data_IF_948874986084
#
_entry.id   IF_948874986084
#
_cell.length_a   1.000
_cell.length_b   1.000
_cell.length_c   1.000
_cell.angle_alpha   90.00
_cell.angle_beta   90.00
_cell.angle_gamma   90.00
#
_symmetry.space_group_name_H-M   'P 1'
#
loop_
_entity.id
_entity.type
_entity.pdbx_description
1 polymer ?
#
# COMPACT_ATOMS: atom_id res chain seq x y z
N UNK A 1 13.32 12.27 -3.14
CA UNK A 1 11.98 11.67 -3.24
C UNK A 1 12.46 10.22 -3.28
N UNK A 2 12.07 9.45 -2.26
CA UNK A 2 12.64 7.84 -2.24
C UNK A 2 11.81 6.56 -3.58
N UNK A 3 12.39 5.92 -3.27
CA UNK A 3 11.67 5.13 -4.27
C UNK A 3 10.46 4.40 -3.56
N UNK A 4 9.29 4.58 -4.51
CA UNK A 4 7.74 4.05 -4.93
C UNK A 4 7.48 2.68 -5.77
N UNK A 5 6.67 2.14 -5.00
CA UNK A 5 6.22 0.88 -6.04
C UNK A 5 4.88 1.32 -6.25
N UNK A 6 4.56 1.41 -7.59
CA UNK A 6 3.24 2.23 -8.14
C UNK A 6 2.18 0.71 -9.00
N UNK A 7 1.14 0.93 -7.60
CA UNK A 7 0.00 0.01 -8.45
C UNK A 7 -0.93 0.80 -9.05
N UNK A 8 -1.58 0.74 -10.51
CA UNK A 8 -2.23 1.46 -10.89
C UNK A 8 -3.53 0.87 -11.48
N UNK A 9 -4.76 1.24 -10.54
CA UNK A 9 -5.97 0.83 -10.83
C UNK A 9 -6.36 0.92 -11.90
N UNK A 10 -7.29 0.17 -12.96
CA UNK A 10 -8.07 0.54 -14.28
C UNK A 10 -9.21 -0.33 -14.26
N UNK A 11 -10.41 0.84 -14.51
CA UNK A 11 -11.72 0.23 -14.27
C UNK A 11 -11.64 -0.88 -15.26
N UNK A 12 -11.34 -1.78 -16.15
CA UNK A 12 -11.72 -3.25 -16.62
C UNK A 12 -11.19 -3.89 -15.59
N UNK A 13 -10.16 -3.67 -15.21
CA UNK A 13 -9.72 -4.93 -14.33
C UNK A 13 -9.10 -4.82 -12.54
N UNK A 14 -10.25 -4.82 -11.44
CA UNK A 14 -10.47 -4.24 -10.53
C UNK A 14 -10.26 -4.91 -9.51
N UNK A 15 -9.94 -6.49 -10.10
CA UNK A 15 -9.34 -7.27 -8.48
C UNK A 15 -8.38 -7.33 -9.08
N UNK A 16 -7.47 -6.64 -9.91
CA UNK A 16 -5.84 -7.03 -10.21
C UNK A 16 -4.79 -7.28 -8.35
N UNK A 17 -4.32 -8.42 -8.19
CA UNK A 17 -3.29 -8.20 -6.97
C UNK A 17 -2.06 -7.66 -7.94
N UNK A 18 -2.06 -6.55 -7.53
CA UNK A 18 -0.47 -6.32 -7.20
C UNK A 18 0.54 -6.82 -6.74
N UNK A 19 1.62 -7.63 -7.48
CA UNK A 19 2.74 -7.96 -6.83
C UNK A 19 4.20 -7.25 -6.63
N UNK A 20 4.95 -7.01 -6.07
CA UNK A 20 6.20 -6.48 -5.64
C UNK A 20 6.91 -7.11 -4.72
N UNK A 21 8.43 -7.26 -5.57
CA UNK A 21 9.64 -7.69 -4.36
C UNK A 21 9.99 -6.69 -3.91
N UNK A 22 10.97 -6.88 -2.59
CA UNK A 22 11.66 -5.65 -1.88
C UNK A 22 12.78 -6.75 -0.80
N UNK A 23 13.79 -6.09 -0.74
CA UNK A 23 14.71 -6.60 0.18
C UNK A 23 14.52 -5.78 1.87
N UNK A 24 14.51 -6.93 2.78
CA UNK A 24 15.47 -6.16 4.52
C UNK A 24 16.44 -5.41 4.34
N UNK A 25 16.36 -4.43 5.39
CA UNK A 25 15.37 -3.74 5.41
C UNK A 25 14.40 -2.51 4.61
N UNK A 26 14.81 -2.35 3.43
CA UNK A 26 14.17 -1.44 2.43
C UNK A 26 12.60 -0.82 2.96
N UNK A 27 12.67 0.25 3.24
CA UNK A 27 11.76 1.38 3.07
C UNK A 27 11.01 1.66 1.75
N UNK A 28 9.90 1.82 2.05
CA UNK A 28 9.16 1.80 0.23
C UNK A 28 7.94 2.44 0.24
N UNK A 29 7.06 3.79 -0.23
CA UNK A 29 6.08 3.62 -0.69
C UNK A 29 5.35 2.80 -1.12
N UNK A 30 4.51 2.26 -0.81
CA UNK A 30 3.24 1.87 -1.74
C UNK A 30 2.23 2.59 -2.06
N UNK A 31 2.07 2.91 -3.48
CA UNK A 31 1.19 4.16 -3.92
C UNK A 31 0.24 3.07 -5.20
N UNK A 32 -1.15 3.35 -4.66
CA UNK A 32 -1.99 3.07 -5.40
C UNK A 32 -2.78 4.14 -6.03
N UNK A 33 -2.50 4.22 -7.59
CA UNK A 33 -2.98 5.35 -8.44
C UNK A 33 -4.01 5.56 -8.98
N UNK A 34 -5.80 5.78 -9.00
CA UNK A 34 -6.95 5.57 -9.05
C UNK A 34 -6.95 6.39 -10.07
N UNK A 35 -6.35 7.37 -11.04
CA UNK A 35 -6.35 8.29 -12.03
C UNK A 35 -7.12 7.61 -13.47
N UNK A 36 -7.02 6.54 -13.84
CA UNK A 36 -7.44 5.52 -14.81
C UNK A 36 -8.75 4.98 -14.49
N UNK A 37 -9.19 4.66 -13.21
CA UNK A 37 -10.51 3.99 -12.81
C UNK A 37 -11.61 4.88 -12.39
N UNK A 38 -11.18 6.24 -11.63
CA UNK A 38 -12.27 7.11 -11.50
C UNK A 38 -12.90 7.50 -12.08
N UNK A 39 -14.45 8.08 -12.26
CA UNK A 39 -14.75 9.09 -13.33
C UNK A 39 -14.04 10.54 -12.77
N UNK A 40 -13.81 11.36 -13.79
CA UNK A 40 -14.03 12.83 -13.49
C UNK A 40 -14.49 13.48 -12.54
N UNK A 41 -13.58 14.09 -12.01
CA UNK A 41 -14.48 15.03 -10.55
C UNK A 41 -14.93 13.94 -9.36
N UNK A 42 -14.77 12.53 -9.48
CA UNK A 42 -15.20 11.80 -7.91
C UNK A 42 -13.68 11.80 -7.21
N UNK A 43 -13.88 11.94 -5.84
CA UNK A 43 -12.72 11.93 -5.01
C UNK A 43 -12.33 10.63 -3.89
N UNK A 44 -11.31 10.16 -3.46
CA UNK A 44 -11.23 9.75 -2.66
C UNK A 44 -11.46 10.61 -1.62
N UNK A 45 -12.20 10.05 -0.26
CA UNK A 45 -12.42 10.24 1.08
C UNK A 45 -11.79 9.59 2.26
N UNK A 46 -11.37 8.45 1.95
CA UNK A 46 -10.76 8.12 2.86
C UNK A 46 -10.23 6.81 2.33
N UNK A 47 -9.17 6.59 2.52
CA UNK A 47 -8.32 4.90 2.51
C UNK A 47 -7.74 4.10 3.95
N UNK A 48 -8.34 3.24 3.74
CA UNK A 48 -8.29 1.94 4.76
C UNK A 48 -7.39 0.75 4.38
N UNK A 49 -6.04 1.19 5.14
CA UNK A 49 -5.17 0.03 5.18
C UNK A 49 -5.23 -1.18 5.65
N UNK A 50 -5.30 -2.59 5.67
CA UNK A 50 -5.49 -3.48 6.57
C UNK A 50 -4.16 -4.85 6.01
N UNK A 51 -3.65 -5.23 7.51
CA UNK A 51 -2.54 -6.18 6.97
C UNK A 51 -3.16 -7.50 7.63
N UNK A 52 -2.72 -8.33 8.10
CA UNK A 52 -3.20 -9.94 8.78
C UNK A 52 -1.66 -10.09 9.64
N UNK A 53 -0.71 -9.70 8.66
CA UNK A 53 0.71 -10.01 9.28
C UNK A 53 2.00 -9.13 9.10
N UNK A 54 2.07 -8.50 10.03
CA UNK A 54 2.51 -7.53 10.57
C UNK A 54 4.40 -7.77 10.54
N UNK A 55 4.76 -9.12 10.35
CA UNK A 55 5.73 -9.91 10.37
C UNK A 55 6.99 -9.62 9.68
N UNK A 56 6.29 -9.97 7.91
CA UNK A 56 7.29 -9.69 7.03
C UNK A 56 7.51 -8.54 6.66
N UNK A 57 6.93 -7.35 7.02
CA UNK A 57 6.23 -6.15 6.58
C UNK A 57 5.46 -5.21 7.35
N UNK A 58 6.26 -3.98 7.86
CA UNK A 58 5.22 -3.02 8.63
C UNK A 58 5.00 -1.81 7.60
N UNK A 59 3.41 -1.33 7.93
CA UNK A 59 3.07 -0.23 7.32
C UNK A 59 2.71 0.71 8.22
N UNK A 60 2.86 1.96 7.42
CA UNK A 60 3.52 3.53 8.40
C UNK A 60 3.23 4.68 7.32
N UNK A 61 2.61 5.51 8.39
CA UNK A 61 2.26 7.38 7.16
C UNK A 61 1.02 7.06 6.55
N UNK A 62 0.03 6.41 6.37
CA UNK A 62 -1.23 6.30 5.05
C UNK A 62 -1.16 8.03 4.85
N UNK A 63 -1.21 8.31 3.75
CA UNK A 63 -1.76 9.29 2.76
C UNK A 63 -2.91 8.90 1.58
N UNK A 64 -3.45 10.52 1.48
CA UNK A 64 -4.21 10.44 0.14
C UNK A 64 -3.69 11.41 -0.77
N UNK A 65 -3.55 11.28 -1.80
CA UNK A 65 -2.50 12.55 -2.11
C UNK A 65 -3.25 13.49 -2.90
N UNK A 66 -2.96 15.17 -2.87
CA UNK A 66 -3.59 16.34 -2.85
C UNK A 66 -4.49 16.64 -4.23
N UNK A 67 -4.51 15.52 -4.80
CA UNK A 67 -5.93 15.23 -6.05
C UNK A 67 -6.67 14.27 -5.92
N UNK A 68 -6.75 13.73 -4.54
CA UNK A 68 -7.65 12.94 -4.40
C UNK A 68 -7.86 11.39 -5.18
N UNK A 69 -6.91 10.98 -5.98
CA UNK A 69 -6.76 10.16 -6.87
C UNK A 69 -6.02 8.74 -6.86
N UNK A 70 -4.89 9.19 -5.72
CA UNK A 70 -4.19 8.58 -5.47
C UNK A 70 -3.77 8.20 -3.78
N UNK A 71 -3.51 6.98 -3.18
CA UNK A 71 -3.06 6.93 -1.69
C UNK A 71 -2.02 6.06 -1.60
N UNK A 72 -1.08 6.16 -0.36
CA UNK A 72 -0.11 5.58 -0.27
C UNK A 72 -0.18 5.22 1.50
N UNK A 73 1.04 3.72 1.62
CA UNK A 73 1.45 3.80 2.37
C UNK A 73 3.02 3.67 2.80
N UNK A 74 3.72 3.79 3.64
CA UNK A 74 4.87 3.32 3.60
C UNK A 74 5.13 1.70 4.61
N UNK A 75 5.95 1.30 3.35
CA UNK A 75 5.81 -0.35 4.28
C UNK A 75 7.92 -0.21 3.91
N UNK A 76 7.62 -0.76 5.50
CA UNK A 76 9.50 -1.41 6.21
C UNK A 76 8.96 -2.94 5.86
N UNK A 77 10.21 -3.46 5.02
CA UNK A 77 10.46 -5.18 5.10
C UNK A 77 11.29 -5.11 6.63
N UNK A 78 10.96 -6.28 6.93
CA UNK A 78 11.55 -6.53 8.27
C UNK A 78 12.51 -8.26 8.14
N UNK A 79 11.42 -9.08 7.68
CA UNK A 79 11.57 -10.70 7.52
C UNK A 79 11.56 -10.88 5.89
N UNK A 80 12.35 -12.00 5.82
CA UNK A 80 12.39 -12.39 4.35
C UNK A 80 11.02 -13.25 4.96
N UNK A 81 10.04 -13.52 3.51
CA UNK A 81 8.21 -14.08 3.56
C UNK A 81 6.95 -12.83 2.48
N UNK A 82 5.84 -13.46 2.90
CA UNK A 82 5.27 -12.53 1.81
C UNK A 82 4.44 -11.89 2.93
N UNK A 83 3.79 -10.38 2.40
CA UNK A 83 2.60 -9.52 3.09
C UNK A 83 1.78 -9.06 2.62
N UNK A 84 1.05 -9.38 2.74
CA UNK A 84 -0.29 -9.20 2.20
C UNK A 84 -0.99 -8.04 2.55
N UNK A 85 -1.17 -6.98 1.45
CA UNK A 85 -2.20 -5.80 2.54
C UNK A 85 -3.19 -5.44 1.73
N UNK A 86 -4.23 -5.02 1.78
CA UNK A 86 -5.26 -4.68 1.39
C UNK A 86 -5.43 -2.89 1.62
N UNK A 87 -6.07 -2.51 0.36
CA UNK A 87 -6.28 -1.47 0.49
C UNK A 87 -8.13 -1.14 -0.12
N UNK A 88 -8.46 -0.76 1.13
CA UNK A 88 -10.23 0.06 0.69
C UNK A 88 -10.60 1.08 0.82
N UNK A 89 -11.01 1.99 0.05
CA UNK A 89 -11.04 3.26 -0.38
C UNK A 89 -12.51 3.59 -0.67
N UNK A 90 -12.93 4.74 -0.06
CA UNK A 90 -14.41 4.98 -0.12
C UNK A 90 -14.13 6.21 -0.81
N UNK A 91 -15.08 6.86 -1.72
CA UNK A 91 -15.34 8.05 -2.44
C UNK A 91 -16.22 8.81 -2.32
N UNK A 92 -16.30 10.17 -2.32
CA UNK A 92 -17.43 11.13 -2.40
C UNK A 92 -18.60 10.93 -3.04
N UNK A 93 -18.79 10.05 -4.05
CA UNK A 93 -20.07 9.53 -4.63
C UNK A 93 -20.31 8.39 -4.06
N UNK A 94 -20.18 7.97 -2.68
CA UNK A 94 -20.64 6.68 -1.61
C UNK A 94 -20.21 5.27 -2.51
N UNK A 95 -19.29 5.49 -3.68
CA UNK A 95 -18.86 4.24 -3.74
C UNK A 95 -17.27 3.69 -2.82
N UNK A 96 -16.86 2.15 -3.24
CA UNK A 96 -15.83 2.09 -2.36
C UNK A 96 -15.16 0.69 -3.29
N UNK A 97 -13.68 1.25 -3.74
CA UNK A 97 -12.61 0.08 -4.05
C UNK A 97 -11.78 -0.33 -3.01
N UNK A 98 -11.85 -1.53 -3.79
CA UNK A 98 -10.85 -2.49 -2.92
C UNK A 98 -9.41 -2.44 -3.62
N UNK A 99 -8.23 -2.70 -3.46
CA UNK A 99 -7.32 -3.23 -4.09
C UNK A 99 -6.09 -4.32 -2.92
N UNK A 100 -5.34 -5.41 -3.78
CA UNK A 100 -4.67 -5.87 -2.76
C UNK A 100 -3.09 -6.20 -3.80
N UNK A 101 -2.49 -6.05 -2.87
CA UNK A 101 -0.73 -5.78 -2.56
C UNK A 101 -0.31 -7.17 -2.24
N UNK A 102 0.57 -7.90 -2.51
CA UNK A 102 1.61 -9.04 -2.18
C UNK A 102 2.73 -8.44 -2.20
N UNK A 103 3.29 -8.45 -1.26
CA UNK A 103 4.65 -7.62 -1.50
C UNK A 103 5.94 -9.25 -0.68
N UNK A 104 6.31 -9.83 -1.42
CA UNK A 104 7.46 -10.58 -1.35
C UNK A 104 8.85 -9.98 -0.83
N UNK A 105 9.28 -10.25 0.29
CA UNK A 105 10.11 -9.44 0.97
C UNK A 105 10.97 -10.78 0.69
N UNK A 106 12.32 -10.66 0.53
CA UNK A 106 13.78 -10.90 -0.03
C UNK A 106 14.68 -10.97 0.88
N UNK A 107 15.52 -11.78 1.36
CA UNK A 107 16.31 -11.56 2.37
C UNK A 107 17.60 -11.04 1.83
N UNK A 108 18.25 -10.14 2.87
CA UNK A 108 19.50 -9.18 2.70
C UNK A 108 20.43 -10.21 3.50
N UNK A 109 21.25 -11.31 3.06
CA UNK A 109 22.25 -11.90 4.16
C UNK A 109 22.96 -11.36 4.10
N UNK A 110 23.35 -10.29 3.49
CA UNK A 110 24.80 -9.51 3.84
C UNK A 110 24.50 -8.06 4.61
N UNK A 111 23.40 -8.19 4.76
CA UNK A 111 23.01 -6.57 5.56
C UNK A 111 22.52 -6.94 7.15
N UNK A 112 23.09 -6.00 7.85
CA UNK A 112 22.49 -6.03 9.31
C UNK A 112 21.11 -5.68 9.07
N UNK A 113 20.23 -6.22 9.83
CA UNK A 113 18.39 -6.29 9.81
C UNK A 113 18.30 -5.18 10.44
N UNK A 114 17.54 -3.93 10.21
CA UNK A 114 17.10 -3.18 10.99
C UNK A 114 16.52 -3.66 12.20
N UNK A 115 16.19 -3.83 13.38
CA UNK A 115 15.56 -4.11 14.69
C UNK A 115 13.67 -4.40 14.16
N UNK A 116 13.14 -5.58 14.66
CA UNK A 116 12.19 -6.12 14.61
C UNK A 116 10.82 -4.75 15.53
N UNK A 117 10.14 -4.21 14.49
CA UNK A 117 9.28 -3.12 15.09
C UNK A 117 7.79 -3.87 15.21
N UNK A 118 7.04 -3.86 16.03
CA UNK A 118 5.82 -3.97 15.57
C UNK A 118 4.87 -2.67 15.36
N UNK A 119 4.04 -3.15 14.20
CA UNK A 119 3.23 -1.97 13.48
C UNK A 119 1.77 -2.31 13.39
N UNK A 120 1.47 -1.54 13.48
CA UNK A 120 -0.49 -1.69 12.78
C UNK A 120 -0.80 -2.14 11.98
N UNK A 121 -2.08 -3.13 11.91
CA UNK A 121 -2.46 -4.12 10.99
C UNK A 121 -3.58 -3.34 10.46
N UNK A 122 -3.82 -1.90 11.39
CA UNK A 122 -4.56 -1.22 10.20
C UNK A 122 -4.24 0.05 10.31
N UNK A 123 -4.48 1.34 9.27
CA UNK A 123 -4.06 2.37 8.66
C UNK A 123 -4.90 2.90 8.10
N UNK A 124 -5.55 4.37 8.42
CA UNK A 124 -6.46 5.06 8.11
C UNK A 124 -5.88 6.22 7.59
N UNK A 125 -6.06 6.83 6.49
CA UNK A 125 -6.22 8.00 6.22
C UNK A 125 -7.24 8.82 5.36
N UNK A 126 -7.42 10.09 5.76
CA UNK A 126 -8.68 10.81 5.13
C UNK A 126 -8.36 12.38 4.70
N UNK A 127 -8.72 12.34 3.58
CA UNK A 127 -8.51 13.87 2.48
C UNK A 127 -8.77 15.05 3.43
#
# INVERSE_FOLDING_TARGET
MGRATRNIVSGYNRDRVFQARIYAPERRALVTDFNGALPAGVKITKATWNTWDNFPAVMATPSIDGSGRACQVMVTAQVDGISCIRLAVDLDNGERFVAHHVIQVLPARYMQPDNWINGPTQLVATA
#
